data_IF_946483640216
#
_entry.id   IF_946483640216
#
_cell.length_a   1.000
_cell.length_b   1.000
_cell.length_c   1.000
_cell.angle_alpha   90.00
_cell.angle_beta   90.00
_cell.angle_gamma   90.00
#
_symmetry.space_group_name_H-M   'P 1'
#
loop_
_entity.id
_entity.type
_entity.pdbx_description
1 polymer ?
#
# COMPACT_ATOMS: atom_id res chain seq x y z
N UNK A 1 8.26 -7.86 -7.36
CA UNK A 1 8.61 -6.42 -8.03
C UNK A 1 8.36 -5.51 -6.86
N UNK A 2 9.35 -4.45 -6.55
CA UNK A 2 9.13 -3.69 -5.60
C UNK A 2 8.22 -2.48 -5.96
N UNK A 3 8.30 -1.64 -4.91
CA UNK A 3 7.32 -0.58 -5.05
C UNK A 3 7.94 0.25 -5.95
N UNK A 4 9.44 0.59 -6.19
CA UNK A 4 9.21 1.57 -7.44
C UNK A 4 9.00 0.83 -9.04
N UNK A 5 9.42 -0.50 -8.89
CA UNK A 5 8.93 -0.77 -10.26
C UNK A 5 7.58 -0.81 -10.64
N UNK A 6 6.43 -1.26 -9.73
CA UNK A 6 5.42 -0.72 -9.41
C UNK A 6 4.80 0.59 -9.85
N UNK A 7 5.35 1.20 -9.33
CA UNK A 7 5.02 2.46 -9.43
C UNK A 7 5.45 3.11 -11.33
N UNK A 8 6.50 2.42 -11.75
CA UNK A 8 7.25 2.96 -13.20
C UNK A 8 6.08 1.77 -13.94
N UNK A 9 5.97 0.69 -13.61
CA UNK A 9 5.04 -0.32 -14.37
C UNK A 9 3.36 0.32 -14.91
N UNK A 10 3.32 0.89 -13.84
CA UNK A 10 1.64 1.75 -13.79
C UNK A 10 1.52 3.24 -14.10
N UNK A 11 3.01 3.77 -14.69
CA UNK A 11 3.22 5.19 -14.59
C UNK A 11 2.40 5.98 -13.31
N UNK A 12 2.47 5.83 -12.34
CA UNK A 12 2.07 6.45 -11.34
C UNK A 12 2.82 7.57 -10.25
N UNK A 13 1.98 8.75 -9.86
CA UNK A 13 2.85 9.78 -9.69
C UNK A 13 3.24 9.39 -8.38
N UNK A 14 4.85 9.83 -8.21
CA UNK A 14 4.61 9.19 -6.86
C UNK A 14 5.59 10.75 -5.82
N UNK A 15 4.48 10.72 -4.84
CA UNK A 15 4.33 11.71 -3.78
C UNK A 15 5.33 11.33 -2.86
N UNK A 16 5.11 10.36 -1.98
CA UNK A 16 6.06 9.85 -1.10
C UNK A 16 6.59 8.74 -1.17
N UNK A 17 7.91 8.09 -1.34
CA UNK A 17 8.98 6.97 -1.32
C UNK A 17 10.02 6.49 -0.82
N UNK A 18 9.37 6.41 0.38
CA UNK A 18 10.53 6.03 1.82
C UNK A 18 11.07 4.95 1.63
N UNK A 19 10.55 3.64 0.92
CA UNK A 19 10.96 2.21 1.22
C UNK A 19 10.54 1.71 -0.40
N UNK A 20 11.18 2.18 -1.72
CA UNK A 20 10.96 1.98 -3.24
C UNK A 20 11.56 0.59 -3.22
N UNK A 21 12.75 -0.09 -2.75
CA UNK A 21 13.33 -1.28 -2.78
C UNK A 21 12.17 -2.31 -1.79
N UNK A 22 10.94 -2.22 -1.26
CA UNK A 22 10.43 -3.05 -0.42
C UNK A 22 9.59 -4.10 -1.51
N UNK A 23 9.63 -5.34 -1.56
CA UNK A 23 9.14 -6.05 -2.57
C UNK A 23 7.39 -5.90 -2.08
N UNK A 24 6.75 -6.08 -3.37
CA UNK A 24 5.30 -6.27 -2.89
C UNK A 24 4.76 -7.71 -3.77
N UNK A 25 4.36 -8.17 -2.57
CA UNK A 25 3.35 -9.44 -2.91
C UNK A 25 2.25 -9.89 -2.94
N UNK A 26 1.63 -8.54 -2.92
CA UNK A 26 0.37 -8.96 -3.87
C UNK A 26 -0.72 -7.53 -3.68
N UNK A 27 -1.57 -7.50 -3.77
CA UNK A 27 -2.61 -6.44 -3.49
C UNK A 27 -3.84 -6.23 -2.69
N UNK A 28 -4.38 -5.32 -2.58
CA UNK A 28 -5.68 -5.24 -1.27
C UNK A 28 -6.15 -3.87 -1.86
N UNK A 29 -7.45 -4.26 -2.18
CA UNK A 29 -8.33 -2.78 -2.57
C UNK A 29 -9.67 -2.70 -1.86
N UNK A 30 -9.71 -2.02 -1.18
CA UNK A 30 -10.78 -1.39 -0.09
C UNK A 30 -10.66 -0.16 0.63
N UNK A 31 -11.75 0.31 1.19
CA UNK A 31 -11.64 1.54 1.51
C UNK A 31 -12.21 1.48 3.24
N UNK A 32 -12.89 0.42 3.63
CA UNK A 32 -12.91 0.01 4.81
C UNK A 32 -11.89 -0.29 5.59
N UNK A 33 -11.46 0.37 6.79
CA UNK A 33 -10.17 0.71 7.61
C UNK A 33 -10.45 -1.08 8.20
N UNK A 34 -11.53 -0.97 8.85
CA UNK A 34 -11.29 -2.16 9.61
C UNK A 34 -11.20 -3.33 8.77
N UNK A 35 -11.31 -3.47 7.79
CA UNK A 35 -11.30 -5.00 6.72
C UNK A 35 -10.10 -4.98 5.82
N UNK A 36 -9.60 -3.92 6.03
CA UNK A 36 -8.46 -3.86 6.08
C UNK A 36 -7.16 -4.56 6.20
N UNK A 37 -7.06 -4.14 7.80
CA UNK A 37 -6.47 -4.57 9.37
C UNK A 37 -6.45 -6.14 9.42
N UNK A 38 -7.91 -6.83 8.89
CA UNK A 38 -8.37 -8.14 9.13
C UNK A 38 -7.81 -8.63 7.72
N UNK A 39 -7.67 -8.00 6.52
CA UNK A 39 -8.02 -9.11 5.13
C UNK A 39 -6.61 -8.50 4.68
N UNK A 40 -6.10 -7.40 4.33
CA UNK A 40 -4.56 -7.23 3.79
C UNK A 40 -3.17 -7.96 4.22
N UNK A 41 -2.37 -8.04 3.63
CA UNK A 41 -1.36 -9.35 3.75
C UNK A 41 -0.19 -8.24 3.81
N UNK A 42 0.85 -8.92 4.73
CA UNK A 42 2.02 -7.84 4.55
C UNK A 42 2.54 -8.07 3.25
N UNK A 43 3.12 -6.85 3.03
CA UNK A 43 3.69 -6.83 1.26
C UNK A 43 2.80 -6.83 0.64
N UNK A 44 1.78 -6.60 1.21
CA UNK A 44 0.27 -5.97 -0.63
C UNK A 44 0.92 -4.62 -0.83
N UNK A 45 0.43 -4.19 -1.93
CA UNK A 45 -0.22 -2.84 -2.20
C UNK A 45 -1.36 -2.27 -2.47
N UNK A 46 -1.65 -1.63 -1.28
CA UNK A 46 -3.20 -1.10 -1.00
C UNK A 46 -3.62 -0.10 -1.88
N UNK A 47 -4.74 -0.40 -2.58
CA UNK A 47 -5.37 0.91 -3.61
C UNK A 47 -6.72 1.08 -2.26
N UNK A 48 -6.47 2.56 -2.54
CA UNK A 48 -7.83 2.54 -1.62
C UNK A 48 -7.99 4.41 -1.95
N UNK A 49 -9.77 4.98 -2.28
CA UNK A 49 -9.36 6.21 -2.20
C UNK A 49 -9.52 7.43 -1.20
N UNK A 50 -9.30 6.39 0.06
CA UNK A 50 -8.97 7.19 1.42
C UNK A 50 -8.07 7.60 1.33
N UNK A 51 -7.94 9.26 1.89
CA UNK A 51 -6.54 10.25 2.22
C UNK A 51 -6.56 10.84 3.19
N UNK A 52 -7.43 10.43 4.51
CA UNK A 52 -7.63 10.90 6.04
C UNK A 52 -5.55 10.16 6.61
N UNK A 53 -5.54 10.78 7.92
CA UNK A 53 -4.63 10.23 8.58
C UNK A 53 -4.29 9.44 8.86
N UNK A 54 -5.44 8.10 9.23
CA UNK A 54 -5.89 6.63 10.06
C UNK A 54 -5.35 5.60 8.64
N UNK A 55 -5.29 5.53 7.53
CA UNK A 55 -5.19 5.15 6.42
C UNK A 55 -3.29 5.06 6.62
N UNK A 56 -2.31 5.79 7.26
CA UNK A 56 -1.56 6.04 7.22
C UNK A 56 -1.26 5.01 8.69
N UNK A 57 -1.84 5.05 9.47
CA UNK A 57 -1.59 4.25 10.52
C UNK A 57 -2.08 2.56 10.28
N UNK A 58 -2.97 2.39 9.47
CA UNK A 58 -3.56 1.08 9.40
C UNK A 58 -2.54 0.47 8.26
N UNK A 59 -1.81 1.29 7.27
CA UNK A 59 -0.92 0.71 6.25
C UNK A 59 0.21 0.50 7.16
N UNK A 60 0.61 0.62 8.05
CA UNK A 60 1.46 0.24 9.07
C UNK A 60 1.46 -0.58 9.75
N UNK A 61 -0.32 -0.92 10.42
CA UNK A 61 -0.55 -1.89 11.20
C UNK A 61 -0.07 -3.10 10.51
N UNK A 62 -0.78 -2.88 9.30
CA UNK A 62 -1.18 -4.17 8.14
C UNK A 62 0.36 -4.47 7.18
N UNK A 63 1.29 -3.60 7.47
CA UNK A 63 2.51 -4.14 7.16
C UNK A 63 2.21 -3.89 5.95
N UNK A 64 1.46 -3.44 5.36
CA UNK A 64 1.45 -2.85 3.33
C UNK A 64 2.98 -2.51 3.16
N UNK A 65 3.51 -3.27 1.53
CA UNK A 65 4.54 -2.75 0.83
C UNK A 65 3.75 -1.13 0.44
N UNK A 66 2.87 -0.78 0.31
CA UNK A 66 2.33 1.04 -0.41
C UNK A 66 1.09 0.73 -0.22
#
# INVERSE_FOLDING_TARGET
MNVRELAHVMALTEFIMPEPDREVNGGYVGDLLSWVMGRAQAGNAWLTIMSNQNVAAVALMAEVAC
#
